data_IF_318175300868
#
_entry.id   IF_318175300868
#
_cell.length_a   1.000
_cell.length_b   1.000
_cell.length_c   1.000
_cell.angle_alpha   90.00
_cell.angle_beta   90.00
_cell.angle_gamma   90.00
#
_symmetry.space_group_name_H-M   'P 1'
#
loop_
_entity.id
_entity.type
_entity.pdbx_description
1 polymer ?
#
# COMPACT_ATOMS: atom_id res chain seq x y z
N UNK A 1 -11.79 -10.16 3.96
CA UNK A 1 -9.86 -9.61 3.39
C UNK A 1 -9.46 -8.34 3.86
N UNK A 2 -8.66 -8.17 3.69
CA UNK A 2 -7.90 -6.73 4.59
C UNK A 2 -8.99 -6.06 3.71
N UNK A 3 -8.78 -5.02 3.99
CA UNK A 3 -9.44 -3.77 3.80
C UNK A 3 -8.12 -2.80 3.21
N UNK A 4 -8.83 -1.37 2.85
CA UNK A 4 -7.66 -0.59 2.15
C UNK A 4 -6.73 -0.30 3.33
N UNK A 5 -6.92 -0.05 4.49
CA UNK A 5 -6.23 0.40 6.03
C UNK A 5 -5.35 -0.83 6.00
N UNK A 6 -5.14 -2.32 5.41
CA UNK A 6 -4.50 -3.54 6.10
C UNK A 6 -3.83 -3.31 5.08
N UNK A 7 -4.22 -3.77 3.77
CA UNK A 7 -3.39 -3.88 2.46
C UNK A 7 -1.94 -2.43 3.10
N UNK A 8 -2.35 -1.07 3.03
CA UNK A 8 -1.64 0.00 3.01
C UNK A 8 -0.52 -0.37 4.06
N UNK A 9 -0.85 -0.90 5.38
CA UNK A 9 -0.10 -0.93 6.37
C UNK A 9 0.77 -2.26 5.98
N UNK A 10 0.23 -3.20 5.32
CA UNK A 10 1.09 -4.36 4.94
C UNK A 10 2.64 -4.09 3.84
N UNK A 11 2.32 -3.46 2.89
CA UNK A 11 2.43 -2.45 1.65
C UNK A 11 3.74 -1.67 2.20
N UNK A 12 3.62 -0.65 3.41
CA UNK A 12 4.17 -0.49 4.44
C UNK A 12 5.14 -0.54 5.11
N UNK A 13 5.10 -1.32 5.46
CA UNK A 13 6.08 -2.65 6.40
C UNK A 13 6.70 -3.18 5.58
N UNK A 14 6.56 -3.65 4.28
CA UNK A 14 7.59 -4.18 2.78
C UNK A 14 7.96 -2.86 2.53
N UNK A 15 7.94 -1.84 2.34
CA UNK A 15 8.52 -0.49 2.05
C UNK A 15 9.87 -0.22 3.14
N UNK A 16 9.14 0.41 4.14
CA UNK A 16 10.04 -0.02 5.74
C UNK A 16 11.01 -0.73 5.47
N UNK A 17 10.62 -1.80 5.30
CA UNK A 17 11.43 -3.18 5.21
C UNK A 17 12.79 -2.81 4.39
N UNK A 18 12.16 -2.83 2.72
CA UNK A 18 13.25 -2.68 1.62
C UNK A 18 14.31 -1.02 1.70
N UNK A 19 13.45 0.00 2.22
CA UNK A 19 14.03 1.29 2.24
C UNK A 19 15.52 0.98 2.35
N UNK A 20 16.42 1.27 2.00
CA UNK A 20 17.95 1.94 2.40
C UNK A 20 17.48 3.33 3.06
N UNK A 21 17.90 3.43 4.63
CA UNK A 21 18.07 4.70 5.52
C UNK A 21 18.39 6.38 5.42
N UNK A 22 18.83 6.10 4.14
CA UNK A 22 19.57 6.91 3.52
C UNK A 22 18.46 8.33 2.26
N UNK A 23 17.28 7.55 2.30
CA UNK A 23 16.21 8.12 1.25
C UNK A 23 15.53 9.37 1.84
N UNK A 24 15.72 10.76 1.87
CA UNK A 24 15.60 11.83 2.70
C UNK A 24 14.29 12.23 1.51
N UNK A 25 13.40 11.52 1.11
CA UNK A 25 12.42 12.03 0.50
C UNK A 25 11.28 12.50 1.31
N UNK A 26 10.14 13.25 0.60
CA UNK A 26 8.84 13.08 1.57
C UNK A 26 8.37 12.26 1.77
N UNK A 27 8.45 12.06 3.28
CA UNK A 27 7.83 10.72 4.21
C UNK A 27 6.26 10.61 3.79
N UNK A 28 4.98 11.86 3.81
CA UNK A 28 3.68 11.80 3.36
C UNK A 28 3.49 11.40 1.86
N UNK A 29 4.47 12.18 1.03
CA UNK A 29 4.23 12.10 -0.76
C UNK A 29 4.41 10.64 -0.48
N UNK A 30 5.68 9.85 -0.28
CA UNK A 30 6.06 8.42 -0.14
C UNK A 30 4.78 7.54 0.18
N UNK A 31 4.27 7.84 1.72
CA UNK A 31 3.32 6.76 2.25
C UNK A 31 1.81 6.97 1.55
N UNK A 32 1.46 8.28 0.89
CA UNK A 32 0.36 8.19 0.41
C UNK A 32 0.60 7.47 -1.76
N UNK A 33 1.89 7.40 -2.41
CA UNK A 33 2.18 6.53 -3.12
C UNK A 33 1.95 4.86 -3.20
N UNK A 34 2.54 4.93 -1.54
CA UNK A 34 2.65 3.69 -1.35
C UNK A 34 1.11 2.61 -0.61
N UNK A 35 0.44 3.27 -0.20
CA UNK A 35 -0.63 3.86 -0.02
C UNK A 35 -1.86 3.24 -1.69
N UNK A 36 -1.31 4.05 -2.77
CA UNK A 36 -1.95 4.10 -3.90
C UNK A 36 -1.67 2.63 -4.78
N UNK A 37 -0.49 2.15 -4.49
CA UNK A 37 0.62 0.90 -5.28
C UNK A 37 -0.64 0.12 -4.52
N UNK A 38 -0.61 -0.10 -3.11
CA UNK A 38 -0.99 -1.03 -2.18
C UNK A 38 -2.61 -1.28 -2.94
N UNK A 39 -3.45 -0.14 -3.25
CA UNK A 39 -4.55 -0.47 -3.29
C UNK A 39 -5.22 -0.89 -4.94
N UNK A 40 -4.09 -0.62 -5.38
CA UNK A 40 -4.05 -0.40 -7.05
C UNK A 40 -5.23 -1.73 -7.53
N UNK A 41 -4.66 -3.22 -7.01
CA UNK A 41 -5.69 -4.09 -7.64
C UNK A 41 -7.14 -3.87 -7.28
N UNK A 42 -7.64 -3.41 -6.14
CA UNK A 42 -8.94 -3.17 -5.81
C UNK A 42 -9.65 -2.01 -6.30
N UNK A 43 -8.95 -1.21 -7.48
CA UNK A 43 -9.58 -0.52 -8.21
C UNK A 43 -10.53 -0.99 -9.59
N UNK A 44 -10.30 -2.86 -9.68
CA UNK A 44 -11.62 -3.08 -10.41
C UNK A 44 -13.01 -3.28 -9.61
N UNK A 45 -12.84 -3.21 -8.11
CA UNK A 45 -13.90 -3.19 -7.71
C UNK A 45 -15.45 -1.65 -8.17
N UNK A 46 -14.19 -0.73 -8.55
CA UNK A 46 -14.94 0.08 -9.27
C UNK A 46 -14.88 -0.11 -10.75
N UNK A 47 -14.55 -0.64 -11.29
CA UNK A 47 -14.86 -0.89 -13.16
C UNK A 47 -15.78 -1.49 -12.72
N UNK A 48 -16.17 -2.63 -11.88
CA UNK A 48 -16.88 -3.30 -11.83
C UNK A 48 -18.42 -2.83 -11.00
N UNK A 49 -18.68 -1.89 -10.20
CA UNK A 49 -19.57 -1.27 -9.93
C UNK A 49 -20.31 -0.05 -11.19
N UNK A 50 -19.45 0.48 -11.79
CA UNK A 50 -19.16 1.08 -13.10
C UNK A 50 -20.33 0.88 -14.31
N UNK A 51 -19.80 -0.70 -14.65
CA UNK A 51 -20.01 -1.14 -15.51
C UNK A 51 -21.16 -2.05 -15.33
N UNK A 52 -21.25 -3.06 -14.46
CA UNK A 52 -22.24 -3.62 -14.40
C UNK A 52 -22.82 -3.69 -12.56
N UNK A 53 -23.07 -2.26 -12.22
CA UNK A 53 -23.79 -2.22 -10.67
C UNK A 53 -23.17 -3.33 -9.76
N UNK A 54 -22.43 -3.82 -10.32
CA UNK A 54 -21.34 -5.15 -8.97
C UNK A 54 -19.76 -4.70 -8.62
N UNK A 55 -19.57 -4.55 -7.75
CA UNK A 55 -18.13 -4.47 -7.23
C UNK A 55 -17.30 -6.03 -7.16
N UNK A 56 -18.02 -7.37 -7.29
CA UNK A 56 -17.70 -8.55 -7.41
C UNK A 56 -17.14 -8.82 -8.76
N UNK A 57 -17.96 -7.95 -9.39
CA UNK A 57 -18.00 -8.55 -11.45
C UNK A 57 -16.35 -8.89 -11.73
N UNK A 58 -15.24 -7.78 -11.45
CA UNK A 58 -13.93 -8.26 -12.21
C UNK A 58 -12.95 -8.39 -10.51
N UNK A 59 -13.34 -8.27 -9.30
CA UNK A 59 -13.02 -8.25 -8.38
C UNK A 59 -12.08 -9.96 -8.66
N UNK A 60 -10.64 -9.84 -7.90
CA UNK A 60 -9.72 -10.74 -7.70
C UNK A 60 -9.27 -11.41 -9.51
N UNK A 61 -9.39 -11.22 -10.23
CA UNK A 61 -9.60 -11.07 -11.95
C UNK A 61 -8.11 -10.73 -12.28
N UNK A 62 -8.22 -10.32 -13.28
CA UNK A 62 -6.40 -9.39 -13.82
C UNK A 62 -5.52 -8.58 -13.18
N UNK A 63 -6.46 -8.38 -12.52
CA UNK A 63 -5.76 -7.26 -11.37
C UNK A 63 -4.88 -7.75 -10.21
N UNK A 64 -5.71 -8.52 -9.55
CA UNK A 64 -4.72 -9.66 -8.79
C UNK A 64 -4.11 -10.62 -9.28
N UNK A 65 -3.32 -10.72 -10.25
CA UNK A 65 -2.22 -11.16 -11.19
C UNK A 65 -0.88 -11.00 -11.14
N UNK A 66 0.47 -11.80 -10.91
CA UNK A 66 1.44 -11.13 -11.24
C UNK A 66 1.91 -10.61 -12.23
N UNK A 67 1.48 -10.86 -12.98
CA UNK A 67 1.68 -10.16 -14.23
C UNK A 67 1.31 -8.83 -14.20
N UNK A 68 -0.22 -8.42 -13.47
CA UNK A 68 -0.70 -6.86 -13.47
C UNK A 68 -0.08 -6.39 -12.36
N UNK A 69 1.07 -7.09 -11.22
CA UNK A 69 2.11 -6.43 -10.19
C UNK A 69 3.47 -5.80 -10.98
N UNK A 70 3.47 -6.36 -11.86
CA UNK A 70 4.96 -6.22 -12.83
C UNK A 70 4.66 -5.00 -13.30
N UNK A 71 3.44 -5.41 -14.16
CA UNK A 71 3.37 -3.83 -15.48
C UNK A 71 3.21 -2.81 -14.78
N UNK A 72 2.11 -3.04 -13.78
CA UNK A 72 1.73 -1.75 -13.23
C UNK A 72 3.08 -1.32 -12.35
N UNK A 73 3.57 -2.16 -11.66
CA UNK A 73 4.89 -1.67 -10.48
C UNK A 73 5.83 -1.23 -11.54
N UNK A 74 5.86 -1.74 -12.71
CA UNK A 74 6.78 -0.59 -14.02
C UNK A 74 5.97 0.76 -14.31
N UNK A 75 5.21 0.41 -14.99
CA UNK A 75 4.54 2.01 -15.32
C UNK A 75 4.57 2.94 -13.59
N UNK A 76 4.59 2.54 -12.57
CA UNK A 76 4.69 3.02 -11.39
C UNK A 76 6.18 3.70 -11.05
N UNK A 77 7.09 3.21 -11.20
CA UNK A 77 8.64 3.50 -10.82
C UNK A 77 8.69 4.54 -12.35
N UNK A 78 8.29 4.14 -13.30
CA UNK A 78 8.42 5.68 -14.38
C UNK A 78 7.55 6.98 -14.08
N UNK A 79 6.32 6.90 -13.15
CA UNK A 79 5.81 7.96 -12.59
C UNK A 79 6.30 9.32 -12.05
N UNK A 80 7.47 8.91 -11.37
CA UNK A 80 8.25 10.06 -10.19
C UNK A 80 9.03 10.84 -11.56
N UNK A 81 9.38 10.23 -12.86
CA UNK A 81 10.08 10.43 -14.13
C UNK A 81 9.01 11.69 -14.72
N UNK A 82 7.72 11.68 -14.71
CA UNK A 82 7.09 12.85 -15.59
C UNK A 82 6.14 13.52 -14.84
N UNK A 83 6.57 13.49 -13.29
CA UNK A 83 5.46 13.96 -12.47
C UNK A 83 6.70 13.78 -11.00
N UNK A 84 7.47 15.21 -10.82
CA UNK A 84 8.33 15.23 -9.82
C UNK A 84 7.79 15.45 -8.04
N UNK A 85 6.43 15.53 -8.12
CA UNK A 85 5.48 14.89 -6.80
C UNK A 85 5.45 13.54 -6.64
N UNK A 86 5.98 12.38 -7.14
CA UNK A 86 5.77 11.07 -6.99
C UNK A 86 6.68 10.95 -6.49
N UNK A 87 7.15 10.16 -5.75
CA UNK A 87 8.60 9.59 -5.44
C UNK A 87 9.30 8.76 -6.43
N UNK A 88 10.39 8.71 -6.36
CA UNK A 88 10.89 7.59 -7.53
C UNK A 88 11.54 6.47 -6.75
N UNK A 89 10.69 5.59 -6.46
CA UNK A 89 10.95 3.97 -6.16
C UNK A 89 11.15 3.27 -7.52
N UNK A 90 12.09 2.44 -7.12
CA UNK A 90 12.46 1.16 -8.23
C UNK A 90 11.49 0.26 -8.76
N UNK A 91 11.67 -0.31 -9.87
CA UNK A 91 10.63 -1.47 -10.27
C UNK A 91 10.28 -2.54 -9.08
N UNK A 92 11.61 -2.79 -8.67
CA UNK A 92 11.06 -3.97 -8.17
C UNK A 92 10.71 -3.75 -6.56
N UNK A 93 10.57 -2.76 -5.78
CA UNK A 93 9.96 -2.14 -5.24
C UNK A 93 8.23 -1.79 -5.62
N UNK A 94 7.81 -1.06 -6.52
CA UNK A 94 6.56 -0.95 -6.63
C UNK A 94 6.08 -2.29 -6.80
N UNK A 95 6.87 -3.00 -7.28
CA UNK A 95 5.97 -4.64 -7.75
C UNK A 95 6.03 -5.12 -6.62
N UNK A 96 6.50 -4.97 -5.67
CA UNK A 96 6.40 -5.69 -4.28
C UNK A 96 5.33 -5.03 -3.79
N UNK A 97 4.92 -3.90 -3.43
CA UNK A 97 4.26 -3.26 -2.84
C UNK A 97 2.76 -3.23 -3.78
N UNK A 98 2.81 -3.60 -5.30
CA UNK A 98 1.28 -3.92 -5.28
C UNK A 98 0.95 -5.58 -5.38
N UNK A 99 2.52 -5.90 -5.25
CA UNK A 99 2.54 -7.81 -4.89
C UNK A 99 2.00 -7.65 -3.49
N UNK A 100 1.85 -7.19 -2.63
CA UNK A 100 1.74 -7.40 -1.17
C UNK A 100 0.45 -7.52 -1.09
N UNK A 101 -0.49 -6.74 -1.84
CA UNK A 101 -1.62 -6.79 -1.76
C UNK A 101 -2.19 -7.83 -2.00
N UNK A 102 -1.70 -8.50 -3.48
CA UNK A 102 -2.11 -10.33 -3.54
C UNK A 102 -1.84 -11.04 -3.20
N UNK A 103 -0.62 -10.93 -2.33
CA UNK A 103 -0.01 -11.97 -1.53
C UNK A 103 -0.99 -11.95 -0.25
N UNK A 104 -1.67 -10.71 0.28
CA UNK A 104 -2.41 -10.66 1.39
C UNK A 104 -3.76 -11.22 1.59
N UNK A 105 -4.26 -10.90 0.47
CA UNK A 105 -5.32 -11.56 -0.22
C UNK A 105 -5.66 -12.81 0.12
N UNK A 106 -4.36 -13.59 -0.50
CA UNK A 106 -3.85 -15.30 -0.99
C UNK A 106 -3.89 -15.96 1.08
N UNK A 107 -3.57 -14.98 1.28
CA UNK A 107 -3.24 -15.25 2.56
C UNK A 107 -4.36 -15.19 3.67
N UNK A 108 -5.20 -14.33 3.80
CA UNK A 108 -6.13 -13.78 4.89
C UNK A 108 -7.30 -13.64 4.22
N UNK A 109 -7.87 -14.45 3.51
CA UNK A 109 -8.60 -14.67 2.99
C UNK A 109 -9.17 -16.27 1.93
N UNK A 110 -10.17 -16.61 2.11
CA UNK A 110 -11.03 -17.83 1.65
C UNK A 110 -10.87 -18.45 0.63
N UNK A 111 -11.17 -16.27 -0.45
CA UNK A 111 -11.57 -16.82 -1.69
C UNK A 111 -10.01 -16.54 -2.46
N UNK A 112 -10.22 -17.60 -4.18
CA UNK A 112 -8.94 -17.19 -4.97
C UNK A 112 -8.81 -16.02 -5.17
N UNK A 113 -7.94 -15.96 -5.67
CA UNK A 113 -7.29 -14.67 -6.49
C UNK A 113 -6.93 -15.57 -8.24
N UNK A 114 -6.92 -14.90 -8.85
CA UNK A 114 -5.97 -14.84 -10.65
C UNK A 114 -4.46 -14.87 -10.49
N UNK A 115 -3.99 -15.42 -9.76
CA UNK A 115 -2.44 -15.14 -9.38
C UNK A 115 -1.63 -15.01 -10.68
N UNK A 116 -1.97 -16.36 -11.53
CA UNK A 116 -1.23 -16.54 -13.10
C UNK A 116 -2.16 -16.10 -13.91
N UNK A 117 -3.07 -15.03 -13.90
CA UNK A 117 -3.91 -14.90 -14.93
C UNK A 117 -2.70 -14.71 -16.21
N UNK A 118 -3.02 -14.81 -17.53
CA UNK A 118 -4.27 -15.39 -17.75
C UNK A 118 -4.86 -16.90 -18.37
N UNK A 119 -3.65 -17.68 -17.25
CA UNK A 119 -3.65 -19.02 -17.40
C UNK A 119 -5.15 -19.57 -16.38
N UNK A 120 -5.36 -18.79 -15.41
CA UNK A 120 -6.59 -18.77 -14.58
C UNK A 120 -7.39 -17.79 -14.59
N UNK A 121 -8.25 -18.12 -14.41
CA UNK A 121 -9.41 -17.08 -13.92
C UNK A 121 -10.15 -17.09 -12.71
N UNK A 122 -10.36 -16.39 -11.79
CA UNK A 122 -11.34 -16.49 -11.03
C UNK A 122 -12.03 -14.98 -10.63
N UNK A 123 -12.97 -14.43 -10.26
CA UNK A 123 -13.91 -13.87 -10.03
C UNK A 123 -14.50 -13.56 -8.55
N UNK A 124 -14.77 -12.84 -7.97
CA UNK A 124 -15.29 -12.80 -6.28
C UNK A 124 -16.61 -12.88 -6.26
N UNK A 125 -17.12 -14.22 -5.69
CA UNK A 125 -18.26 -14.66 -5.65
C UNK A 125 -19.48 -13.75 -4.89
N UNK A 126 -18.96 -12.40 -4.05
CA UNK A 126 -20.33 -11.78 -3.31
C UNK A 126 -20.38 -10.61 -3.95
N UNK A 127 -21.70 -10.44 -4.75
CA UNK A 127 -22.11 -9.66 -5.12
C UNK A 127 -22.43 -8.33 -3.88
N UNK A 128 -21.64 -7.22 -4.67
CA UNK A 128 -21.96 -5.64 -4.04
C UNK A 128 -22.20 -4.70 -4.31
N UNK A 129 -23.40 -3.86 -5.06
CA UNK A 129 -23.46 -2.43 -4.43
C UNK A 129 -22.53 -1.11 -3.94
N UNK A 130 -22.99 -0.37 -4.25
CA UNK A 130 -22.20 0.66 -3.99
C UNK A 130 -22.72 1.04 -2.44
N UNK A 131 -23.50 0.61 -1.54
CA UNK A 131 -23.45 0.85 -0.10
C UNK A 131 -22.99 -0.04 0.67
N UNK A 132 -22.79 -1.72 -0.32
CA UNK A 132 -22.17 -2.56 0.21
C UNK A 132 -20.68 -2.34 0.30
N UNK A 133 -19.54 -1.73 -0.71
CA UNK A 133 -19.02 -1.56 -0.69
C UNK A 133 -18.39 -0.73 0.48
N UNK A 134 -19.20 0.46 0.47
CA UNK A 134 -18.06 1.55 0.97
C UNK A 134 -18.79 0.70 2.54
N UNK A 135 -19.87 0.50 2.76
CA UNK A 135 -19.88 -0.11 4.75
C UNK A 135 -18.98 -1.36 4.37
N UNK A 136 -18.14 -1.89 3.98
CA UNK A 136 -17.24 -3.03 3.87
C UNK A 136 -16.09 -1.84 3.79
N UNK A 137 -15.55 -1.32 3.38
CA UNK A 137 -14.47 -0.48 3.43
C UNK A 137 -14.06 0.70 4.45
N UNK A 138 -15.56 0.86 4.83
CA UNK A 138 -15.52 1.92 6.08
C UNK A 138 -15.76 1.47 7.46
N UNK A 139 -16.37 0.40 7.45
CA UNK A 139 -16.87 0.02 9.23
C UNK A 139 -16.87 -1.45 9.88
N UNK A 140 -16.11 -2.43 8.10
CA UNK A 140 -15.74 -4.01 8.55
C UNK A 140 -14.20 -4.30 8.89
N UNK A 141 -13.72 -3.62 10.13
CA UNK A 141 -12.22 -3.66 10.13
C UNK A 141 -11.28 -4.03 10.95
N UNK A 142 -12.31 -5.00 11.72
CA UNK A 142 -11.40 -5.77 13.25
C UNK A 142 -9.56 -6.33 12.65
N UNK A 143 -10.12 -6.91 11.47
CA UNK A 143 -8.78 -7.37 10.46
C UNK A 143 -7.90 -6.29 10.10
N UNK A 144 -7.76 -5.62 10.09
CA UNK A 144 -6.95 -4.14 9.92
C UNK A 144 -6.48 -3.49 10.74
N UNK A 145 -7.50 -3.31 11.64
CA UNK A 145 -6.76 -3.43 13.47
C UNK A 145 -5.74 -4.14 13.47
N UNK A 146 -5.95 -5.12 13.82
CA UNK A 146 -4.92 -5.94 14.06
C UNK A 146 -3.54 -6.08 13.07
N UNK A 147 -4.38 -6.06 12.03
CA UNK A 147 -2.83 -5.97 10.93
C UNK A 147 -1.99 -4.61 10.95
N UNK A 148 -2.83 -3.62 11.46
CA UNK A 148 -2.34 -1.66 11.78
C UNK A 148 -0.97 -2.41 13.17
N UNK A 149 -1.97 -3.10 13.75
CA UNK A 149 -1.35 -3.52 15.46
C UNK A 149 -0.09 -4.09 15.26
N UNK A 150 -0.32 -5.37 14.40
CA UNK A 150 1.37 -6.06 14.16
C UNK A 150 2.14 -5.32 13.48
N UNK A 151 1.87 -4.56 12.57
CA UNK A 151 2.60 -4.04 11.32
C UNK A 151 3.26 -2.74 12.56
N UNK A 152 2.38 -2.03 13.38
CA UNK A 152 3.16 -0.72 14.22
C UNK A 152 4.16 -1.77 14.88
N UNK A 153 3.84 -2.66 16.08
CA UNK A 153 4.97 -3.51 16.80
C UNK A 153 6.16 -3.93 15.46
N UNK A 154 6.43 -3.98 14.75
CA UNK A 154 7.23 -4.54 13.51
C UNK A 154 8.42 -3.34 13.59
N UNK A 155 7.23 -2.37 12.97
CA UNK A 155 7.96 -1.33 12.61
C UNK A 155 8.53 -0.75 13.74
N UNK A 156 8.21 -0.45 15.04
CA UNK A 156 8.97 0.07 16.14
C UNK A 156 10.35 -0.81 16.58
N UNK A 157 9.90 -2.18 15.78
CA UNK A 157 11.14 -2.89 16.33
C UNK A 157 12.62 -2.54 15.09
N UNK A 158 12.10 -3.00 14.24
CA UNK A 158 12.85 -2.48 13.03
C UNK A 158 13.48 -0.77 13.22
N UNK A 159 12.79 -0.09 13.40
CA UNK A 159 13.28 1.08 13.77
C UNK A 159 14.68 1.28 14.89
N UNK A 160 13.97 0.38 15.83
CA UNK A 160 15.20 0.13 17.60
C UNK A 160 16.43 -0.20 16.77
N UNK A 161 16.33 -1.34 15.68
CA UNK A 161 17.66 -2.32 14.89
C UNK A 161 18.31 -0.94 14.45
N UNK A 162 17.77 -0.19 13.25
CA UNK A 162 18.28 0.55 11.99
C UNK A 162 18.72 1.89 12.91
N UNK A 163 18.48 2.08 14.41
CA UNK A 163 19.01 3.41 15.23
C UNK A 163 18.83 4.59 13.84
N UNK A 164 17.56 4.52 13.22
CA UNK A 164 17.27 5.68 12.41
C UNK A 164 17.38 7.30 12.67
N UNK A 165 18.74 8.09 12.41
CA UNK A 165 19.09 9.42 13.28
C UNK A 165 18.16 10.36 12.71
N UNK A 166 17.80 9.76 11.22
CA UNK A 166 16.54 11.33 10.55
C UNK A 166 15.75 11.61 11.18
N UNK A 167 14.80 10.52 12.45
CA UNK A 167 13.98 11.50 13.88
C UNK A 167 14.93 12.57 14.38
N UNK A 168 15.65 11.98 14.98
CA UNK A 168 16.72 13.10 15.46
C UNK A 168 17.31 13.95 15.00
N UNK A 169 17.61 14.20 13.69
CA UNK A 169 18.00 15.50 12.97
C UNK A 169 16.71 16.21 13.06
N UNK A 170 15.71 15.90 12.50
CA UNK A 170 14.68 17.03 12.57
C UNK A 170 14.23 17.97 13.95
N UNK A 171 14.59 16.93 14.59
CA UNK A 171 14.06 17.47 16.26
C UNK A 171 15.31 18.20 16.67
N UNK A 172 16.16 17.83 16.64
CA UNK A 172 17.57 18.80 17.06
C UNK A 172 17.71 19.96 15.86
N UNK A 173 17.16 19.93 14.46
CA UNK A 173 17.09 20.80 13.79
C UNK A 173 16.03 22.08 14.20
N UNK A 174 14.89 21.32 14.72
CA UNK A 174 13.74 22.06 15.43
C UNK A 174 14.54 23.09 17.20
N UNK A 175 15.03 22.07 17.99
CA UNK A 175 16.04 22.65 19.09
C UNK A 175 16.94 23.47 18.53
N UNK A 176 17.51 23.25 17.65
CA UNK A 176 18.87 24.55 17.02
C UNK A 176 18.18 25.87 16.86
N UNK A 177 17.29 25.92 16.39
CA UNK A 177 16.39 27.00 15.51
C UNK A 177 15.09 27.83 16.67
N UNK A 178 14.94 26.68 17.72
CA UNK A 178 14.53 27.56 19.51
C UNK A 178 15.54 28.11 20.09
N UNK A 179 16.86 27.45 20.21
CA UNK A 179 18.04 27.58 20.93
C UNK A 179 18.55 29.33 20.02
N UNK A 180 18.85 29.02 19.37
CA UNK A 180 19.19 30.19 18.29
C UNK A 180 18.25 31.53 18.15
N UNK A 181 16.96 31.55 18.40
CA UNK A 181 15.94 32.82 18.42
C UNK A 181 15.59 33.45 20.05
N UNK A 182 16.50 32.54 20.95
CA UNK A 182 16.59 32.49 22.33
C UNK A 182 17.68 33.78 22.83
N UNK A 183 18.77 33.69 21.91
CA UNK A 183 20.00 34.21 21.89
C UNK A 183 19.94 35.65 21.35
N UNK A 184 19.42 36.08 20.85
CA UNK A 184 19.10 36.95 20.33
C UNK A 184 18.15 38.25 20.78
#
# INVERSE_FOLDING_TARGET
MPLPLGHTAIAWAAFETARKPDSCGSRIATFIFVAVLANLPDLDILIGLLVNGNGGSFHRGPTHSLLFALLAGYLASRAGRVWHRIPQLNFALCALLIFSHVAADMLFTASAVSLFWPLELHWSPLSSGWGGVIRMAVFQSVQDFMIAAVVTFYLWGLRLVRRDLCLYSGLFSLARKLYRKSSA
#
